data_IF_545517318032
#
_entry.id   IF_545517318032
#
_cell.length_a   1.000
_cell.length_b   1.000
_cell.length_c   1.000
_cell.angle_alpha   90.00
_cell.angle_beta   90.00
_cell.angle_gamma   90.00
#
_symmetry.space_group_name_H-M   'P 1'
#
loop_
_entity.id
_entity.type
_entity.pdbx_description
1 polymer ?
#
# COMPACT_ATOMS: atom_id res chain seq x y z
N UNK A 1 -28.00 9.80 9.56
CA UNK A 1 -27.86 8.75 8.39
C UNK A 1 -26.28 7.68 8.31
N UNK A 2 -26.71 6.56 8.56
CA UNK A 2 -25.11 6.06 8.71
C UNK A 2 -24.36 5.93 7.65
N UNK A 3 -22.91 6.32 7.81
CA UNK A 3 -22.21 6.00 6.59
C UNK A 3 -22.08 4.47 6.45
N UNK A 4 -21.91 3.96 4.81
CA UNK A 4 -21.87 2.80 4.62
C UNK A 4 -20.62 2.20 4.97
N UNK A 5 -19.90 2.76 4.58
CA UNK A 5 -18.30 2.57 4.94
C UNK A 5 -17.74 2.97 6.21
N UNK A 6 -17.76 2.02 7.51
CA UNK A 6 -17.76 2.37 8.39
C UNK A 6 -16.38 1.35 9.12
N UNK A 7 -15.90 0.40 8.84
CA UNK A 7 -14.45 0.15 8.93
C UNK A 7 -13.26 0.81 8.27
N UNK A 8 -13.51 2.15 6.91
CA UNK A 8 -12.49 2.53 6.66
C UNK A 8 -12.92 3.78 6.91
N UNK A 9 -13.51 4.64 7.51
CA UNK A 9 -13.77 5.57 7.93
C UNK A 9 -13.00 6.08 9.43
N UNK A 10 -12.14 7.07 9.04
CA UNK A 10 -10.99 7.59 9.79
C UNK A 10 -11.74 8.19 11.12
N UNK A 11 -13.19 8.89 11.27
CA UNK A 11 -14.10 8.65 12.41
C UNK A 11 -14.00 7.44 13.27
N UNK A 12 -14.19 6.16 12.50
CA UNK A 12 -14.38 4.94 13.19
C UNK A 12 -13.04 4.46 13.82
N UNK A 13 -12.05 4.53 12.79
CA UNK A 13 -10.32 3.88 12.68
C UNK A 13 -9.83 4.51 14.04
N UNK A 14 -10.32 6.39 14.42
CA UNK A 14 -10.21 6.59 16.28
C UNK A 14 -10.39 5.67 17.35
N UNK A 15 -11.36 5.11 17.07
CA UNK A 15 -12.46 4.32 18.30
C UNK A 15 -11.49 2.96 18.03
N UNK A 16 -10.63 2.21 17.38
CA UNK A 16 -10.59 0.82 17.29
C UNK A 16 -9.41 0.99 16.94
N UNK A 17 -8.17 1.23 17.76
CA UNK A 17 -6.86 0.94 17.51
C UNK A 17 -5.98 1.73 16.37
N UNK A 18 -6.03 2.63 15.88
CA UNK A 18 -5.82 3.43 15.24
C UNK A 18 -5.32 5.01 15.64
N UNK A 19 -4.41 5.20 16.34
CA UNK A 19 -4.04 6.13 17.34
C UNK A 19 -3.52 7.07 16.13
N UNK A 20 -2.74 7.01 14.83
CA UNK A 20 -2.26 7.22 14.17
C UNK A 20 -3.04 8.19 13.03
N UNK A 21 -3.24 9.12 12.51
CA UNK A 21 -4.46 10.02 11.11
C UNK A 21 -3.92 9.53 10.08
N UNK A 22 -3.44 8.29 9.83
CA UNK A 22 -2.75 7.26 8.21
C UNK A 22 -2.57 5.99 9.18
N UNK A 23 -3.22 5.03 8.83
CA UNK A 23 -3.21 3.66 8.42
C UNK A 23 -1.59 2.96 8.05
N UNK A 24 -0.92 3.19 8.44
CA UNK A 24 0.47 2.28 8.08
C UNK A 24 0.54 0.49 7.80
N UNK A 25 0.88 0.40 6.68
CA UNK A 25 0.92 -1.11 6.16
C UNK A 25 2.02 -1.51 6.33
N UNK A 26 2.97 -2.54 6.90
CA UNK A 26 3.87 -2.84 6.60
C UNK A 26 4.09 -4.24 5.31
N UNK A 27 5.04 -3.96 4.38
CA UNK A 27 5.38 -4.87 3.62
C UNK A 27 6.95 -5.60 3.88
N UNK A 28 7.27 -6.31 4.05
CA UNK A 28 8.57 -6.77 4.18
C UNK A 28 9.30 -5.92 5.08
N UNK A 29 10.06 -5.07 4.44
CA UNK A 29 11.15 -3.77 4.75
C UNK A 29 10.37 -2.55 4.78
N UNK A 30 9.25 -2.53 3.80
CA UNK A 30 8.66 -1.38 3.44
C UNK A 30 7.57 -0.85 4.18
N UNK A 31 7.53 0.77 4.55
CA UNK A 31 5.81 0.44 4.85
C UNK A 31 5.38 1.81 4.31
N UNK A 32 4.30 1.47 4.10
CA UNK A 32 3.00 2.24 3.05
C UNK A 32 2.46 2.99 3.83
N UNK A 33 2.22 4.35 3.67
CA UNK A 33 1.08 5.19 4.34
C UNK A 33 2.08 6.00 5.74
N UNK A 34 3.10 6.26 5.64
CA UNK A 34 4.29 7.05 6.49
C UNK A 34 4.75 8.11 5.43
N UNK A 35 5.31 8.68 6.02
CA UNK A 35 5.92 10.03 5.65
C UNK A 35 6.08 10.51 3.66
N UNK A 36 7.00 9.19 3.80
CA UNK A 36 7.38 9.48 2.14
C UNK A 36 6.37 8.77 1.36
N UNK A 37 6.67 8.68 0.15
CA UNK A 37 5.97 8.46 -1.01
C UNK A 37 6.60 6.75 -1.68
N UNK A 38 5.60 6.04 -1.50
CA UNK A 38 6.14 4.58 -1.95
C UNK A 38 5.73 4.22 -3.66
N UNK A 39 7.08 4.26 -4.29
CA UNK A 39 6.35 3.75 -5.76
C UNK A 39 6.58 1.77 -5.83
N UNK A 40 5.36 1.41 -6.62
CA UNK A 40 4.87 0.34 -6.91
C UNK A 40 5.53 0.08 -8.56
N UNK A 41 6.20 -0.28 -9.02
CA UNK A 41 6.41 -0.53 -10.60
C UNK A 41 6.81 -1.94 -10.95
N UNK A 42 6.20 -2.74 -12.38
CA UNK A 42 5.77 -3.75 -12.44
C UNK A 42 5.56 -3.76 -14.11
N UNK A 43 5.43 -4.87 -14.87
CA UNK A 43 4.73 -4.95 -15.60
C UNK A 43 3.27 -5.24 -15.45
N UNK A 44 1.94 -4.99 -16.37
CA UNK A 44 0.76 -4.77 -16.25
C UNK A 44 0.34 -6.91 -16.52
N UNK A 45 1.19 -7.45 -17.20
CA UNK A 45 1.20 -8.81 -17.09
C UNK A 45 2.46 -9.70 -17.24
N UNK A 46 2.54 -10.69 -16.77
CA UNK A 46 4.11 -11.27 -17.06
C UNK A 46 4.13 -12.02 -18.04
N UNK A 47 4.97 -11.63 -19.21
CA UNK A 47 4.78 -12.83 -20.52
C UNK A 47 5.76 -13.60 -20.98
N UNK A 48 7.05 -13.53 -19.68
CA UNK A 48 8.34 -14.24 -19.67
C UNK A 48 9.11 -14.06 -18.50
N UNK A 49 9.77 -14.96 -18.38
CA UNK A 49 10.96 -15.15 -17.10
C UNK A 49 11.78 -13.76 -17.55
N UNK A 50 12.20 -13.67 -18.59
CA UNK A 50 13.31 -12.65 -19.68
C UNK A 50 12.63 -11.02 -18.76
N UNK A 51 11.72 -10.92 -19.51
CA UNK A 51 10.86 -9.90 -19.24
C UNK A 51 10.74 -8.83 -17.82
N UNK A 52 10.62 -9.78 -16.80
CA UNK A 52 10.42 -10.06 -15.34
C UNK A 52 11.26 -9.48 -14.81
N UNK A 53 12.43 -10.41 -15.17
CA UNK A 53 13.83 -10.20 -14.76
C UNK A 53 14.58 -9.01 -14.71
N UNK A 54 14.34 -8.53 -16.42
CA UNK A 54 14.15 -7.41 -16.89
C UNK A 54 14.10 -6.18 -16.35
N UNK A 55 12.58 -6.59 -15.94
CA UNK A 55 12.32 -4.76 -15.75
C UNK A 55 12.43 -4.66 -14.17
N UNK A 56 12.45 -5.79 -13.36
CA UNK A 56 12.90 -6.16 -11.98
C UNK A 56 14.14 -5.48 -11.26
N UNK A 57 14.82 -5.71 -12.66
CA UNK A 57 16.35 -4.79 -12.75
C UNK A 57 16.56 -3.59 -12.77
N UNK A 58 15.96 -2.74 -14.35
CA UNK A 58 15.55 -1.62 -14.29
C UNK A 58 15.01 -0.52 -13.20
N UNK A 59 14.49 -1.15 -12.47
CA UNK A 59 13.50 -0.30 -11.41
C UNK A 59 13.51 -0.38 -10.02
N UNK A 60 14.45 -1.09 -9.95
CA UNK A 60 15.59 -1.20 -8.28
C UNK A 60 16.30 0.21 -7.96
#
# INVERSE_FOLDING_TARGET
MERPYKLVSREYGEFFDSPHKHRRIKVGNVTIGGSEPIFIAGPCAVESKQQLFRIAEDVK
#
